data_IF_582386874221
#
_entry.id   IF_582386874221
#
_cell.length_a   1.000
_cell.length_b   1.000
_cell.length_c   1.000
_cell.angle_alpha   90.00
_cell.angle_beta   90.00
_cell.angle_gamma   90.00
#
_symmetry.space_group_name_H-M   'P 1'
#
loop_
_entity.id
_entity.type
_entity.pdbx_description
1 polymer ?
#
# COMPACT_ATOMS: atom_id res chain seq x y z
N UNK A 1 -5.62 11.45 13.51
CA UNK A 1 -5.12 13.22 13.80
C UNK A 1 -6.06 14.17 13.37
N UNK A 2 -6.68 14.55 12.41
CA UNK A 2 -8.02 15.35 12.31
C UNK A 2 -8.98 15.56 13.16
N UNK A 3 -9.50 13.78 13.18
CA UNK A 3 -10.26 14.26 14.10
C UNK A 3 -10.24 14.77 15.84
N UNK A 4 -8.70 14.01 16.23
CA UNK A 4 -8.87 14.82 17.59
C UNK A 4 -8.17 16.10 17.22
N UNK A 5 -7.56 16.82 16.56
CA UNK A 5 -7.87 18.03 16.18
C UNK A 5 -8.81 18.95 16.40
N UNK A 6 -9.67 18.51 15.74
CA UNK A 6 -11.06 18.54 15.69
C UNK A 6 -11.53 18.88 16.77
N UNK A 7 -11.57 17.25 17.77
CA UNK A 7 -11.71 17.41 18.99
C UNK A 7 -11.46 18.78 20.20
N UNK A 8 -10.25 18.67 20.25
CA UNK A 8 -9.58 19.78 20.62
C UNK A 8 -9.83 21.32 20.57
N UNK A 9 -10.49 21.40 19.19
CA UNK A 9 -10.73 22.84 19.22
C UNK A 9 -12.11 22.90 19.35
N UNK A 10 -13.30 21.77 19.28
CA UNK A 10 -14.15 22.09 19.70
C UNK A 10 -14.39 22.30 21.33
N UNK A 11 -13.50 21.42 21.95
CA UNK A 11 -13.40 21.53 23.74
C UNK A 11 -12.93 22.76 24.22
N UNK A 12 -11.86 23.08 23.15
CA UNK A 12 -11.29 24.49 23.30
C UNK A 12 -12.11 25.86 23.33
N UNK A 13 -13.18 25.96 22.49
CA UNK A 13 -14.22 26.69 22.13
C UNK A 13 -15.47 26.78 23.74
N UNK A 14 -15.48 25.86 23.90
CA UNK A 14 -16.34 24.94 24.44
C UNK A 14 -15.88 25.52 26.48
N UNK A 15 -14.74 25.35 26.49
CA UNK A 15 -13.86 25.82 27.74
C UNK A 15 -14.04 27.18 27.40
N UNK A 16 -13.80 28.07 26.52
CA UNK A 16 -13.90 29.30 26.49
C UNK A 16 -15.83 29.61 26.95
N UNK A 17 -15.98 29.27 26.27
CA UNK A 17 -17.75 29.80 26.32
C UNK A 17 -18.14 29.68 27.74
N UNK A 18 -17.45 28.59 28.76
CA UNK A 18 -17.83 28.27 29.95
C UNK A 18 -17.12 29.64 30.50
N UNK A 19 -16.39 30.37 30.13
CA UNK A 19 -15.49 31.03 30.72
C UNK A 19 -14.12 30.63 31.90
N UNK A 20 -14.39 28.94 31.73
CA UNK A 20 -13.15 28.02 32.41
C UNK A 20 -11.47 28.21 31.95
N UNK A 21 -11.45 28.67 30.82
CA UNK A 21 -10.23 29.15 30.14
C UNK A 21 -9.92 30.69 29.74
N UNK A 22 -8.66 30.61 30.35
CA UNK A 22 -8.19 32.25 29.97
C UNK A 22 -8.69 33.13 28.74
N UNK A 23 -8.81 33.63 28.03
CA UNK A 23 -8.67 34.05 26.85
C UNK A 23 -7.18 34.11 25.90
N UNK A 24 -6.21 34.22 26.72
CA UNK A 24 -5.30 34.23 26.00
C UNK A 24 -4.50 32.89 25.20
N UNK A 25 -4.80 31.41 26.52
CA UNK A 25 -4.58 30.44 26.37
C UNK A 25 -5.35 29.64 25.11
N UNK A 26 -6.70 30.13 25.37
CA UNK A 26 -8.04 29.90 24.19
C UNK A 26 -7.47 29.93 22.90
N UNK A 27 -6.90 31.14 22.61
CA UNK A 27 -6.37 32.07 21.18
C UNK A 27 -5.21 31.15 20.59
N UNK A 28 -4.08 30.77 21.88
CA UNK A 28 -3.04 29.95 21.38
C UNK A 28 -3.11 28.84 20.90
N UNK A 29 -4.43 28.17 21.52
CA UNK A 29 -4.88 26.54 21.52
C UNK A 29 -5.77 26.70 19.97
N UNK A 30 -6.37 27.54 19.75
CA UNK A 30 -6.93 27.54 18.23
C UNK A 30 -6.32 28.18 17.42
N UNK A 31 -5.02 28.90 17.61
CA UNK A 31 -4.43 29.27 16.14
C UNK A 31 -3.23 28.06 16.04
N UNK A 32 -2.92 27.14 17.22
CA UNK A 32 -2.20 26.26 16.93
C UNK A 32 -2.78 25.02 16.06
N UNK A 33 -4.25 24.52 16.52
CA UNK A 33 -5.17 23.89 16.00
C UNK A 33 -5.52 23.92 14.43
N UNK A 34 -6.41 25.59 14.38
CA UNK A 34 -6.60 25.84 12.94
C UNK A 34 -4.88 25.52 12.26
N UNK A 35 -4.16 26.00 12.34
CA UNK A 35 -2.89 25.64 11.82
C UNK A 35 -2.43 24.83 11.23
N UNK A 36 -2.11 23.49 11.92
CA UNK A 36 -2.33 22.27 12.06
C UNK A 36 -3.38 21.65 10.85
N UNK A 37 -4.31 22.07 11.34
CA UNK A 37 -5.87 21.33 10.35
C UNK A 37 -5.49 21.97 9.04
N UNK A 38 -5.17 23.82 8.70
CA UNK A 38 -5.02 24.07 7.67
C UNK A 38 -3.68 23.24 6.74
N UNK A 39 -2.55 23.24 7.37
CA UNK A 39 -1.33 22.20 7.22
C UNK A 39 -1.66 20.56 6.52
N UNK A 40 -2.34 20.00 7.45
CA UNK A 40 -2.93 18.60 6.79
C UNK A 40 -3.88 18.70 5.79
N UNK A 41 -4.78 19.95 5.15
CA UNK A 41 -5.43 20.17 4.47
C UNK A 41 -4.65 20.14 3.03
N UNK A 42 -3.31 21.57 3.18
CA UNK A 42 -2.85 21.59 2.08
C UNK A 42 -1.74 20.59 1.64
N UNK A 43 -1.05 19.78 2.91
CA UNK A 43 -0.41 18.70 2.56
C UNK A 43 -1.08 17.48 2.02
N UNK A 44 -2.61 17.47 1.91
CA UNK A 44 -3.10 16.33 1.35
C UNK A 44 -3.62 16.76 -0.21
N UNK A 45 -3.96 18.03 -0.42
CA UNK A 45 -4.21 18.71 -1.42
C UNK A 45 -2.58 18.64 -2.32
N UNK A 46 -1.93 19.47 -2.26
CA UNK A 46 -0.39 18.94 -2.46
C UNK A 46 -0.38 17.66 -3.25
N UNK A 47 -0.52 16.26 -2.42
CA UNK A 47 -0.21 14.78 -2.44
C UNK A 47 -1.19 14.44 -3.70
N UNK A 48 -2.68 15.39 -3.46
CA UNK A 48 -3.25 14.93 -4.58
C UNK A 48 -3.37 15.35 -5.66
N UNK A 49 -2.72 16.84 -6.07
CA UNK A 49 -2.20 17.82 -7.52
C UNK A 49 -1.08 17.37 -7.83
N UNK A 50 -0.11 16.56 -6.47
CA UNK A 50 0.95 15.95 -7.40
C UNK A 50 0.67 15.17 -8.49
N UNK A 51 -0.35 13.84 -7.51
CA UNK A 51 -0.38 12.77 -8.29
C UNK A 51 -0.82 13.07 -9.79
N UNK A 52 -1.98 13.92 -9.73
CA UNK A 52 -2.71 14.15 -10.57
C UNK A 52 -2.01 14.71 -12.03
N UNK A 53 -0.77 15.81 -11.49
CA UNK A 53 0.10 16.08 -12.75
C UNK A 53 0.88 15.60 -13.31
N UNK A 54 1.35 14.56 -12.30
CA UNK A 54 2.20 13.52 -12.78
C UNK A 54 1.51 13.08 -13.74
N UNK A 55 0.59 12.28 -13.39
CA UNK A 55 -0.51 11.57 -14.00
C UNK A 55 -0.40 11.33 -15.62
N UNK A 56 -1.21 13.14 -15.58
CA UNK A 56 -1.70 13.76 -16.88
C UNK A 56 0.12 14.07 -17.81
N UNK A 57 1.19 14.00 -17.47
CA UNK A 57 2.55 14.28 -17.80
C UNK A 57 2.86 12.05 -18.14
N UNK A 58 2.43 11.34 -17.65
CA UNK A 58 2.88 10.22 -17.72
C UNK A 58 1.61 9.90 -18.47
N UNK A 59 0.50 10.57 -18.97
CA UNK A 59 -0.97 10.26 -19.72
C UNK A 59 -1.57 8.43 -18.85
N UNK A 60 -1.26 8.35 -17.84
CA UNK A 60 -1.05 7.49 -17.06
C UNK A 60 -3.09 6.57 -16.65
N UNK A 61 -3.23 5.47 -16.62
CA UNK A 61 -4.50 5.32 -16.19
C UNK A 61 -4.78 5.09 -14.59
N UNK A 62 -3.68 5.38 -13.54
CA UNK A 62 -4.26 4.93 -12.62
C UNK A 62 -2.92 5.41 -11.64
N UNK A 63 -3.07 5.80 -10.58
CA UNK A 63 -2.53 6.55 -9.59
C UNK A 63 -2.40 6.67 -8.35
N UNK A 64 -1.64 5.72 -6.90
CA UNK A 64 -1.77 5.41 -5.89
C UNK A 64 -0.48 5.97 -4.59
N UNK A 65 -0.71 6.65 -3.65
CA UNK A 65 0.35 6.95 -2.92
C UNK A 65 0.46 5.88 -1.61
N UNK A 66 2.01 5.24 -1.66
CA UNK A 66 1.81 4.07 -0.66
C UNK A 66 3.75 4.19 0.20
N UNK A 67 3.50 3.62 0.76
CA UNK A 67 4.88 3.52 1.70
C UNK A 67 5.57 2.20 1.35
N UNK A 68 6.56 2.94 1.44
CA UNK A 68 8.09 1.81 0.79
C UNK A 68 8.17 1.50 1.82
N UNK A 69 8.38 -0.14 1.97
CA UNK A 69 8.91 -0.82 2.86
C UNK A 69 10.10 -1.34 3.03
N UNK A 70 10.19 -2.43 2.13
CA UNK A 70 11.94 -2.78 1.79
C UNK A 70 11.82 -3.83 0.45
N UNK A 71 12.65 -3.90 -0.35
CA UNK A 71 12.92 -4.22 -1.66
C UNK A 71 13.59 -2.74 -2.35
N UNK A 72 13.53 -2.98 -3.92
CA UNK A 72 13.15 -2.32 -4.99
C UNK A 72 13.77 -0.75 -4.73
N UNK A 73 14.46 -0.23 -3.51
CA UNK A 73 14.78 1.26 -3.22
C UNK A 73 15.67 1.55 -2.30
N UNK A 74 16.85 2.06 -2.22
CA UNK A 74 17.20 2.32 -1.03
C UNK A 74 16.73 2.50 0.57
N UNK A 75 16.19 3.32 0.56
CA UNK A 75 15.21 4.25 1.47
C UNK A 75 13.65 3.62 2.20
N UNK A 76 14.14 2.42 2.49
CA UNK A 76 13.07 2.21 3.59
C UNK A 76 12.02 3.30 4.43
N UNK A 77 10.51 3.12 4.37
CA UNK A 77 10.14 4.12 4.43
C UNK A 77 9.94 5.70 4.21
N UNK A 78 9.95 5.59 3.17
CA UNK A 78 9.59 7.18 2.63
C UNK A 78 8.19 5.89 1.71
N UNK A 79 7.77 7.49 1.82
CA UNK A 79 6.10 7.50 0.57
C UNK A 79 6.39 7.57 -0.68
N UNK A 80 5.93 7.16 -1.54
CA UNK A 80 6.33 6.94 -2.81
C UNK A 80 4.89 6.86 -3.41
N UNK A 81 5.30 6.97 -4.71
CA UNK A 81 3.61 7.17 -5.56
C UNK A 81 4.07 6.08 -7.01
N UNK A 82 3.35 5.30 -7.06
CA UNK A 82 2.77 4.43 -8.17
C UNK A 82 2.19 5.04 -9.06
N UNK A 83 2.36 4.74 -10.17
CA UNK A 83 1.66 5.19 -11.12
C UNK A 83 1.66 4.30 -11.99
N UNK A 84 0.34 3.77 -12.69
CA UNK A 84 0.71 2.79 -13.87
C UNK A 84 0.57 3.69 -15.30
N UNK A 85 1.66 3.93 -16.14
CA UNK A 85 1.43 4.53 -17.62
C UNK A 85 0.90 4.05 -18.75
N UNK A 86 0.36 4.37 -19.43
CA UNK A 86 -0.39 4.56 -20.78
C UNK A 86 0.31 3.43 -21.23
N UNK A 87 1.36 2.91 -21.05
CA UNK A 87 2.16 1.56 -21.82
C UNK A 87 2.01 0.42 -21.16
N UNK A 88 1.50 1.11 -19.66
CA UNK A 88 1.13 -0.39 -18.40
C UNK A 88 2.37 -0.69 -17.77
N UNK A 89 2.94 0.18 -17.86
CA UNK A 89 4.32 0.19 -16.63
C UNK A 89 4.21 0.64 -15.79
N UNK A 90 5.06 -0.03 -14.52
CA UNK A 90 4.57 0.69 -13.21
C UNK A 90 5.75 1.38 -13.23
N UNK A 91 5.45 2.73 -12.53
CA UNK A 91 6.28 3.88 -12.39
C UNK A 91 6.27 4.22 -10.85
N UNK A 92 7.35 4.28 -10.53
CA UNK A 92 7.72 4.26 -8.90
C UNK A 92 8.44 5.30 -8.61
N UNK A 93 8.01 6.83 -8.11
CA UNK A 93 8.23 8.02 -7.96
C UNK A 93 8.36 8.92 -6.70
N UNK A 94 9.59 8.25 -5.87
CA UNK A 94 10.29 9.33 -4.78
C UNK A 94 10.17 10.43 -4.56
N UNK A 95 10.02 11.39 -5.75
CA UNK A 95 10.28 12.91 -5.63
C UNK A 95 12.01 13.10 -6.24
N UNK A 96 12.72 12.26 -5.49
CA UNK A 96 14.13 12.55 -5.96
C UNK A 96 14.42 11.49 -7.12
N UNK A 97 14.02 10.11 -6.70
CA UNK A 97 14.17 9.22 -8.19
C UNK A 97 12.45 8.82 -8.77
N UNK A 98 13.06 8.44 -9.78
CA UNK A 98 12.03 7.64 -10.59
C UNK A 98 12.09 6.16 -11.24
N UNK A 99 12.04 5.36 -10.82
CA UNK A 99 12.09 3.75 -11.30
C UNK A 99 11.24 2.68 -12.40
N UNK A 100 10.93 3.02 -13.69
CA UNK A 100 10.34 2.40 -14.39
C UNK A 100 10.26 0.88 -14.57
N UNK A 101 9.43 0.40 -14.02
CA UNK A 101 9.18 -1.07 -14.05
C UNK A 101 7.90 -1.55 -14.98
N UNK A 102 8.72 -2.09 -15.90
CA UNK A 102 8.28 -3.06 -17.07
C UNK A 102 7.35 -3.80 -17.01
N UNK A 103 6.23 -3.69 -17.82
CA UNK A 103 4.86 -4.77 -17.14
C UNK A 103 5.41 -6.16 -17.14
N UNK A 104 6.21 -6.39 -18.76
CA UNK A 104 6.74 -7.86 -18.48
C UNK A 104 7.86 -8.45 -17.82
N UNK A 105 8.39 -7.39 -17.23
CA UNK A 105 9.24 -7.82 -15.81
C UNK A 105 8.28 -8.27 -14.39
N UNK A 106 6.69 -7.25 -14.83
CA UNK A 106 6.21 -8.00 -13.32
C UNK A 106 5.76 -9.37 -13.19
N UNK A 107 6.67 -10.33 -12.37
CA UNK A 107 5.56 -11.97 -12.54
C UNK A 107 4.38 -11.70 -11.50
N UNK A 108 4.41 -11.28 -10.01
CA UNK A 108 3.49 -11.14 -9.51
C UNK A 108 3.17 -10.14 -8.60
N UNK A 109 1.79 -9.40 -8.56
CA UNK A 109 1.50 -8.64 -7.36
C UNK A 109 0.40 -9.39 -6.54
N UNK A 110 1.27 -9.32 -5.07
CA UNK A 110 -0.18 -9.77 -4.06
C UNK A 110 -0.50 -8.95 -3.34
N UNK A 111 -1.81 -8.15 -3.07
CA UNK A 111 -2.49 -7.31 -1.95
C UNK A 111 -3.28 -8.31 -1.32
N UNK A 112 -2.33 -8.47 0.20
CA UNK A 112 -3.18 -8.58 1.52
C UNK A 112 -3.07 -7.62 2.16
N UNK A 113 -3.92 -8.18 3.63
CA UNK A 113 -4.07 -7.40 4.91
C UNK A 113 -2.47 -7.59 5.58
N UNK A 114 -2.06 -6.77 5.97
CA UNK A 114 -0.56 -6.63 6.65
C UNK A 114 -0.90 -7.19 7.99
N UNK A 115 -1.53 -7.83 8.96
CA UNK A 115 -1.82 -8.62 10.40
C UNK A 115 -1.48 -10.21 9.51
N UNK A 116 -2.10 -10.32 8.78
CA UNK A 116 -1.84 -11.71 7.73
C UNK A 116 -0.34 -11.67 7.59
N UNK A 117 0.47 -11.14 7.12
CA UNK A 117 1.50 -10.74 6.62
C UNK A 117 2.69 -11.55 7.72
N UNK A 118 2.44 -11.03 8.79
CA UNK A 118 2.87 -11.00 10.20
C UNK A 118 2.22 -12.45 11.03
N UNK A 119 1.50 -13.27 10.57
CA UNK A 119 0.96 -14.47 11.01
C UNK A 119 1.92 -15.61 9.98
N UNK A 120 1.54 -15.95 8.94
CA UNK A 120 2.28 -16.27 7.92
C UNK A 120 3.68 -17.03 8.10
N UNK A 121 4.22 -18.07 7.77
CA UNK A 121 5.73 -18.17 7.39
C UNK A 121 6.75 -17.62 6.08
N UNK A 122 7.55 -17.34 6.07
CA UNK A 122 8.23 -17.04 4.64
C UNK A 122 8.20 -17.74 3.74
N UNK A 123 8.36 -18.66 4.10
CA UNK A 123 7.82 -20.02 2.77
C UNK A 123 6.37 -19.73 2.43
N UNK A 124 5.44 -19.92 3.56
CA UNK A 124 4.16 -19.73 2.36
C UNK A 124 3.67 -18.21 1.96
N UNK A 125 3.93 -16.85 2.42
CA UNK A 125 4.62 -15.87 1.64
C UNK A 125 4.98 -15.92 0.07
N UNK A 126 6.10 -17.27 0.02
CA UNK A 126 6.92 -17.11 -0.82
C UNK A 126 6.22 -18.28 -1.97
N UNK A 127 5.43 -19.27 -1.21
CA UNK A 127 4.39 -19.89 -2.10
C UNK A 127 3.30 -19.07 -3.05
N UNK A 128 3.27 -18.07 -2.03
CA UNK A 128 1.60 -17.52 -2.37
C UNK A 128 2.25 -16.98 -4.03
N UNK A 129 3.67 -16.24 -3.32
CA UNK A 129 4.06 -15.32 -4.69
C UNK A 129 4.56 -16.15 -5.72
N UNK A 130 4.71 -17.23 -5.68
CA UNK A 130 5.81 -18.66 -6.42
C UNK A 130 6.89 -18.21 -6.75
N UNK A 131 7.38 -17.76 -5.67
CA UNK A 131 9.17 -18.10 -5.25
C UNK A 131 9.92 -18.30 -4.32
N UNK A 132 11.40 -18.52 -4.04
CA UNK A 132 11.73 -18.66 -3.37
C UNK A 132 11.77 -17.98 -1.67
N UNK A 133 11.77 -18.25 -0.96
CA UNK A 133 11.90 -17.29 0.53
C UNK A 133 12.99 -16.24 0.36
N UNK A 134 12.35 -15.14 0.24
CA UNK A 134 13.49 -14.04 0.32
C UNK A 134 13.92 -12.94 1.70
N UNK A 135 14.57 -12.47 1.66
CA UNK A 135 15.39 -11.65 3.10
C UNK A 135 14.71 -10.81 3.37
N UNK A 136 13.98 -10.23 1.95
CA UNK A 136 12.95 -9.01 2.25
C UNK A 136 11.88 -9.14 2.88
N UNK A 137 11.05 -9.86 3.36
CA UNK A 137 10.17 -10.92 3.89
C UNK A 137 10.52 -10.23 5.42
N UNK A 138 11.38 -10.58 5.84
CA UNK A 138 12.04 -10.59 7.48
C UNK A 138 12.04 -9.13 7.52
N UNK A 139 12.49 -8.80 6.73
CA UNK A 139 12.42 -6.71 7.05
C UNK A 139 11.32 -6.05 6.99
N UNK A 140 10.26 -6.54 6.35
CA UNK A 140 8.65 -6.51 6.64
C UNK A 140 8.06 -6.66 7.16
N UNK A 141 8.46 -7.81 8.38
CA UNK A 141 7.99 -8.33 9.38
C UNK A 141 8.54 -7.25 10.58
N UNK A 142 9.85 -7.33 10.66
CA UNK A 142 10.39 -6.33 11.19
C UNK A 142 10.00 -4.44 11.78
N UNK A 143 9.53 -4.28 10.13
CA UNK A 143 8.82 -2.67 10.14
C UNK A 143 7.38 -2.88 10.86
N UNK A 144 6.75 -4.32 10.07
CA UNK A 144 5.31 -4.50 10.75
C UNK A 144 5.33 -4.17 12.28
N UNK A 145 6.03 -4.83 13.12
CA UNK A 145 6.34 -4.62 14.63
C UNK A 145 6.26 -3.44 14.94
N UNK A 146 7.43 -2.73 14.10
CA UNK A 146 7.60 -1.37 14.80
C UNK A 146 6.27 -0.43 14.37
N UNK A 147 5.48 -0.72 13.38
CA UNK A 147 3.91 0.06 12.61
C UNK A 147 2.93 -0.78 12.90
N UNK A 148 2.35 -0.66 14.38
CA UNK A 148 0.90 -1.11 14.26
C UNK A 148 0.03 -0.83 13.95
N UNK A 149 -0.09 0.03 13.46
CA UNK A 149 -1.11 1.07 12.59
C UNK A 149 -1.24 0.12 11.48
N UNK A 150 -0.16 0.00 10.16
CA UNK A 150 0.17 -0.23 9.20
C UNK A 150 -0.53 -1.81 9.31
N UNK A 151 -0.29 -3.00 10.15
CA UNK A 151 -1.18 -4.26 10.53
C UNK A 151 -2.45 -3.83 10.13
N UNK A 152 -3.50 -3.17 10.50
CA UNK A 152 -4.43 -3.09 10.09
C UNK A 152 -5.17 -2.68 8.66
N UNK A 153 -4.15 -2.42 7.84
CA UNK A 153 -4.19 -2.23 6.42
C UNK A 153 -3.48 -2.64 5.39
N UNK A 154 -3.67 -2.51 3.88
CA UNK A 154 -3.33 -3.29 3.07
C UNK A 154 -2.48 -3.82 3.02
N UNK A 155 -1.10 -4.60 2.62
CA UNK A 155 0.44 -4.44 1.83
C UNK A 155 0.34 -5.04 0.26
N UNK A 156 0.96 -4.06 -0.51
CA UNK A 156 0.94 -4.87 -1.66
C UNK A 156 2.53 -5.37 -2.03
N UNK A 157 2.52 -6.60 -2.21
CA UNK A 157 3.76 -7.15 -2.49
C UNK A 157 4.27 -7.31 -4.14
N UNK A 158 5.64 -6.47 -4.72
CA UNK A 158 5.93 -6.59 -5.83
C UNK A 158 6.37 -7.74 -6.73
N UNK A 159 6.30 -8.23 -7.07
CA UNK A 159 7.70 -9.64 -7.51
C UNK A 159 7.96 -9.28 -9.26
N UNK A 160 8.43 -8.71 -8.88
CA UNK A 160 10.14 -8.66 -10.74
C UNK A 160 11.20 -9.24 -11.29
N UNK A 161 10.90 -9.94 -12.13
CA UNK A 161 12.18 -10.01 -13.25
C UNK A 161 13.45 -9.31 -13.20
N UNK A 162 14.91 -9.46 -13.04
CA UNK A 162 15.96 -8.92 -13.96
C UNK A 162 15.80 -7.64 -13.45
N UNK A 163 15.32 -6.81 -12.28
CA UNK A 163 15.53 -5.82 -12.11
C UNK A 163 17.09 -5.66 -11.32
N UNK A 164 18.50 -5.59 -11.78
CA UNK A 164 19.58 -5.41 -11.51
C UNK A 164 19.94 -3.92 -11.15
N UNK A 165 19.92 -3.25 -10.01
CA UNK A 165 20.22 -1.75 -9.86
C UNK A 165 22.04 -2.22 -9.12
N UNK A 166 22.98 -0.92 -9.35
CA UNK A 166 24.36 -1.11 -8.98
C UNK A 166 24.35 -1.21 -7.51
N UNK A 167 22.72 -0.84 -6.47
CA UNK A 167 23.45 -0.57 -5.52
C UNK A 167 23.13 -2.30 -4.50
N UNK A 168 23.53 -3.50 -4.90
CA UNK A 168 23.56 -4.50 -4.79
C UNK A 168 24.20 -5.40 -3.37
N UNK A 169 22.77 -4.66 -2.58
CA UNK A 169 22.85 -5.36 -0.90
C UNK A 169 21.72 -6.04 -0.57
N UNK A 170 20.51 -5.79 -1.71
CA UNK A 170 19.31 -6.35 -1.91
C UNK A 170 18.64 -6.51 -3.15
N UNK A 171 18.13 -8.07 -3.18
CA UNK A 171 17.93 -8.59 -4.19
C UNK A 171 16.57 -7.86 -4.51
N UNK A 172 16.90 -6.89 -5.52
CA UNK A 172 15.49 -6.11 -6.25
C UNK A 172 14.05 -6.84 -6.50
N UNK A 173 14.15 -7.86 -6.16
CA UNK A 173 12.91 -9.17 -7.59
C UNK A 173 12.06 -8.39 -6.70
N UNK A 174 12.07 -8.36 -5.16
CA UNK A 174 10.43 -8.12 -4.01
C UNK A 174 10.91 -6.63 -3.66
N UNK A 175 9.50 -6.47 -4.28
CA UNK A 175 9.29 -5.20 -3.02
C UNK A 175 7.95 -4.56 -2.81
N UNK A 176 7.89 -4.20 -1.52
CA UNK A 176 6.47 -4.18 -0.85
C UNK A 176 6.45 -2.48 -0.26
N UNK A 177 5.11 -2.59 -0.29
CA UNK A 177 4.46 -1.10 -0.20
C UNK A 177 3.33 -1.50 0.62
N UNK A 178 3.16 -0.41 1.80
CA UNK A 178 2.06 -0.34 3.03
C UNK A 178 1.13 0.54 2.34
N UNK A 179 -0.11 0.44 2.27
CA UNK A 179 -1.04 1.54 2.34
C UNK A 179 -1.77 2.07 3.85
N UNK A 180 -0.77 2.86 4.85
CA UNK A 180 -0.68 2.77 5.58
C UNK A 180 -1.72 4.21 5.90
N UNK A 181 -1.64 5.34 4.38
CA UNK A 181 -2.11 6.63 4.92
C UNK A 181 -3.44 5.92 4.24
N UNK A 182 -3.77 5.04 3.27
CA UNK A 182 -5.27 4.80 3.12
C UNK A 182 -5.33 5.16 1.52
N UNK A 183 -4.33 6.10 1.04
CA UNK A 183 -4.27 6.90 0.09
C UNK A 183 -3.58 6.39 -1.53
N UNK A 184 -3.31 5.15 -1.28
CA UNK A 184 -3.00 3.82 -2.14
C UNK A 184 -3.91 3.55 -3.58
N UNK A 185 -5.17 3.83 -2.90
CA UNK A 185 -6.12 3.27 -4.12
C UNK A 185 -6.00 1.88 -4.63
N UNK A 186 -5.33 0.96 -3.64
CA UNK A 186 -5.32 -0.70 -4.18
C UNK A 186 -6.36 -1.24 -4.88
N UNK A 187 -7.32 -1.07 -4.49
CA UNK A 187 -8.70 -1.41 -5.39
C UNK A 187 -9.02 -1.45 -6.60
N UNK A 188 -8.45 0.26 -6.78
CA UNK A 188 -8.58 0.39 -8.37
C UNK A 188 -7.57 0.00 -8.92
N UNK A 189 -6.34 0.03 -8.98
CA UNK A 189 -5.10 -0.60 -9.49
C UNK A 189 -5.74 -2.15 -9.99
N UNK A 190 -6.39 -2.91 -8.77
CA UNK A 190 -6.44 -4.26 -8.86
C UNK A 190 -7.37 -4.91 -10.06
N UNK A 191 -8.87 -3.31 -10.22
CA UNK A 191 -9.12 -3.54 -11.65
C UNK A 191 -8.76 -3.06 -12.86
N UNK A 192 -7.52 -2.63 -12.73
CA UNK A 192 -6.78 -2.74 -14.00
C UNK A 192 -6.52 -3.95 -14.83
N UNK A 193 -6.86 -4.52 -15.99
CA UNK A 193 -6.94 -5.65 -16.70
C UNK A 193 -5.58 -6.54 -16.59
N UNK A 194 -4.68 -5.52 -16.99
CA UNK A 194 -3.31 -6.05 -16.90
C UNK A 194 -2.34 -6.11 -15.63
N UNK A 195 -3.26 -4.95 -14.38
CA UNK A 195 -2.35 -5.83 -13.34
C UNK A 195 -3.54 -7.08 -12.89
N UNK A 196 -4.62 -7.00 -12.79
CA UNK A 196 -5.75 -7.97 -12.47
C UNK A 196 -4.92 -9.29 -12.62
N UNK A 197 -4.42 -9.43 -13.88
CA UNK A 197 -4.02 -11.20 -14.33
C UNK A 197 -2.70 -11.68 -13.74
N UNK A 198 -2.00 -10.75 -13.20
CA UNK A 198 -1.23 -11.03 -12.35
C UNK A 198 -1.23 -10.78 -11.07
N UNK A 199 -2.29 -10.60 -10.39
CA UNK A 199 -2.54 -9.75 -9.38
C UNK A 199 -3.49 -11.05 -7.71
N UNK A 200 -2.73 -10.81 -7.03
CA UNK A 200 -3.19 -12.04 -5.93
C UNK A 200 -3.87 -11.39 -4.75
N UNK A 201 -5.36 -11.47 -4.88
CA UNK A 201 -5.99 -10.47 -4.03
C UNK A 201 -6.44 -11.20 -2.65
N UNK A 202 -5.98 -11.12 -1.54
CA UNK A 202 -6.50 -11.63 -0.09
C UNK A 202 -7.04 -10.72 0.30
N UNK A 203 -8.50 -10.80 1.05
CA UNK A 203 -9.39 -10.06 1.61
C UNK A 203 -8.81 -9.96 2.97
N UNK A 204 -9.10 -8.66 3.73
CA UNK A 204 -9.32 -8.71 4.89
C UNK A 204 -10.03 -9.39 5.82
N UNK A 205 -9.68 -10.32 6.51
CA UNK A 205 -10.14 -11.32 7.58
C UNK A 205 -10.14 -12.42 7.28
N UNK A 206 -9.64 -12.76 5.82
CA UNK A 206 -8.78 -14.19 5.54
C UNK A 206 -7.93 -14.66 6.82
N UNK A 207 -8.27 -16.16 6.84
CA UNK A 207 -7.89 -17.03 8.28
C UNK A 207 -6.59 -17.78 7.48
N UNK A 208 -5.69 -18.04 8.13
CA UNK A 208 -4.74 -19.27 7.41
C UNK A 208 -5.14 -20.48 7.48
N UNK A 209 -6.06 -20.94 8.08
CA UNK A 209 -7.27 -22.55 7.59
C UNK A 209 -7.59 -22.24 6.11
N UNK A 210 -7.99 -21.08 5.96
CA UNK A 210 -8.41 -20.94 4.56
C UNK A 210 -7.76 -20.57 3.04
N UNK A 211 -6.24 -20.29 3.74
CA UNK A 211 -5.31 -20.10 2.69
C UNK A 211 -4.51 -21.55 2.60
N UNK A 212 -4.40 -22.27 3.80
CA UNK A 212 -3.52 -23.17 4.07
C UNK A 212 -4.32 -24.62 4.78
N UNK A 213 -5.73 -25.25 3.72
CA UNK A 213 -6.38 -26.22 4.55
C UNK A 213 -5.82 -27.31 4.96
N UNK A 214 -6.29 -27.54 6.19
CA UNK A 214 -5.02 -29.02 6.70
C UNK A 214 -5.85 -30.58 5.77
N UNK A 215 -4.68 -31.18 5.99
CA UNK A 215 -5.02 -32.74 5.12
C UNK A 215 -6.79 -33.10 5.90
N UNK A 216 -7.77 -32.93 4.62
CA UNK A 216 -9.03 -33.54 5.25
C UNK A 216 -10.16 -32.55 5.06
N UNK A 217 -9.82 -31.16 5.04
CA UNK A 217 -10.65 -30.06 4.60
C UNK A 217 -10.88 -29.88 3.38
N UNK A 218 -11.96 -29.89 2.90
CA UNK A 218 -12.10 -29.42 1.82
C UNK A 218 -12.19 -27.83 1.97
N UNK A 219 -11.31 -27.17 0.62
CA UNK A 219 -11.07 -25.60 0.77
C UNK A 219 -13.11 -25.20 0.43
N UNK A 220 -12.98 -24.51 1.68
CA UNK A 220 -14.06 -23.64 1.30
C UNK A 220 -14.02 -22.55 0.79
N UNK A 221 -13.00 -22.55 -0.63
CA UNK A 221 -12.78 -21.55 -1.41
C UNK A 221 -13.98 -20.26 -1.44
N UNK A 222 -13.67 -19.32 -0.50
CA UNK A 222 -14.16 -17.85 -0.70
C UNK A 222 -13.72 -17.71 -2.07
N UNK A 223 -13.70 -17.77 -2.71
CA UNK A 223 -13.46 -17.17 -4.09
C UNK A 223 -12.16 -15.86 -3.84
N UNK A 224 -11.26 -17.13 -3.49
CA UNK A 224 -9.71 -15.81 -3.64
C UNK A 224 -9.45 -15.80 -5.49
N UNK A 225 -9.90 -14.81 -5.68
CA UNK A 225 -10.30 -14.21 -6.99
C UNK A 225 -8.71 -14.39 -8.08
N UNK A 226 -8.22 -15.85 -8.27
CA UNK A 226 -7.21 -15.75 -8.98
C UNK A 226 -7.76 -15.79 -10.28
N UNK A 227 -7.62 -14.69 -10.94
CA UNK A 227 -8.10 -14.58 -12.61
C UNK A 227 -6.95 -15.12 -13.27
N UNK A 228 -6.91 -16.44 -13.35
CA UNK A 228 -6.57 -17.33 -14.65
C UNK A 228 -7.56 -17.34 -15.73
N UNK A 229 -7.19 -15.89 -16.33
CA UNK A 229 -7.67 -16.57 -18.25
C UNK A 229 -7.05 -17.55 -18.84
N UNK A 230 -7.53 -18.15 -18.45
CA UNK A 230 -7.53 -19.31 -19.75
C UNK A 230 -8.32 -20.47 -19.52
N UNK A 231 -9.77 -20.29 -19.74
CA UNK A 231 -10.88 -21.38 -19.30
C UNK A 231 -12.21 -21.26 -20.18
N UNK A 232 -12.00 -20.30 -20.60
CA UNK A 232 -13.19 -19.62 -22.30
C UNK A 232 -12.56 -19.95 -23.13
N UNK A 233 -11.92 -21.08 -24.10
CA UNK A 233 -11.81 -21.49 -25.29
C UNK A 233 -11.98 -23.35 -25.54
N UNK A 234 -12.45 -23.52 -24.56
CA UNK A 234 -12.54 -25.00 -24.49
C UNK A 234 -13.99 -25.91 -23.56
N UNK A 235 -15.09 -24.89 -24.58
CA UNK A 235 -16.66 -25.83 -24.57
C UNK A 235 -17.43 -24.95 -24.98
N UNK A 236 -17.68 -25.54 -26.78
CA UNK A 236 -18.78 -25.06 -27.72
C UNK A 236 -18.63 -25.76 -29.17
N UNK A 237 -18.50 -26.68 -29.00
CA UNK A 237 -19.60 -27.76 -29.48
C UNK A 237 -21.20 -27.74 -29.66
#
# INVERSE_FOLDING_TARGET
MTWLMLAILILTLLMLLIGTLSPLLGLLLITLSVGALVYIAFRTLYIHYYAFKRLQRLNGTWAGYMRHVSGLTAKTGNSCFIFLNRDKNLVLDDRQNQVTIENDKIIRIAVMDAGLITKLNDREIADLMGMESHPALHAVRRWLVRNPSAKRQFMMLLYTDGLKSEDAQLNNELAFFSDIEGKGHIKELLRQPVIAVKALYIPKGTKIEELYPGPGQESKRKRIRVSTGTDKIMKGE
#
